data_IF_747533429792
#
_entry.id   IF_747533429792
#
_cell.length_a   1.000
_cell.length_b   1.000
_cell.length_c   1.000
_cell.angle_alpha   90.00
_cell.angle_beta   90.00
_cell.angle_gamma   90.00
#
_symmetry.space_group_name_H-M   'P 1'
#
loop_
_entity.id
_entity.type
_entity.pdbx_description
1 polymer ?
#
# COMPACT_ATOMS: atom_id res chain seq x y z
N UNK A 1 -0.97 4.17 -2.72
CA UNK A 1 -2.30 4.36 -3.78
C UNK A 1 -2.31 5.00 -4.59
N UNK A 2 -2.74 4.79 -5.71
CA UNK A 2 -3.42 6.12 -6.10
C UNK A 2 -4.46 5.97 -6.75
N UNK A 3 -5.41 7.33 -6.80
CA UNK A 3 -6.98 7.29 -7.84
C UNK A 3 -7.12 6.51 -8.66
N UNK A 4 -8.27 5.74 -9.17
CA UNK A 4 -8.28 5.00 -10.07
C UNK A 4 -9.73 3.96 -10.25
N UNK A 5 -10.05 5.10 -11.27
CA UNK A 5 -11.64 4.81 -11.66
C UNK A 5 -12.07 3.78 -11.89
N UNK A 6 -11.36 2.67 -12.30
CA UNK A 6 -11.45 1.13 -12.67
C UNK A 6 -11.88 0.37 -11.77
N UNK A 7 -12.03 0.33 -10.37
CA UNK A 7 -12.59 -0.23 -9.56
C UNK A 7 -13.24 0.68 -8.58
N UNK A 8 -14.25 0.01 -8.02
CA UNK A 8 -15.29 0.67 -7.43
C UNK A 8 -14.93 1.72 -5.85
N UNK A 9 -13.86 0.86 -5.52
CA UNK A 9 -13.50 1.49 -4.06
C UNK A 9 -12.74 3.11 -4.52
N UNK A 10 -12.23 2.86 -6.01
CA UNK A 10 -12.13 4.22 -6.25
C UNK A 10 -9.84 4.69 -6.39
N UNK A 11 -9.32 3.43 -5.79
CA UNK A 11 -8.05 3.49 -5.48
C UNK A 11 -7.23 2.21 -6.36
N UNK A 12 -5.69 1.98 -6.34
CA UNK A 12 -5.26 1.24 -6.91
C UNK A 12 -4.21 1.14 -6.48
N UNK A 13 -3.03 0.17 -6.53
CA UNK A 13 -1.71 0.15 -6.26
C UNK A 13 -0.89 0.73 -7.42
N UNK A 14 -0.27 1.45 -7.73
CA UNK A 14 0.89 2.04 -8.44
C UNK A 14 1.49 1.27 -9.49
N UNK A 15 0.96 1.38 -10.60
CA UNK A 15 1.39 0.24 -11.88
C UNK A 15 2.87 0.74 -12.33
N UNK A 16 3.54 0.11 -13.29
CA UNK A 16 4.51 0.54 -13.95
C UNK A 16 4.12 0.08 -14.90
N UNK A 17 4.89 0.44 -16.35
CA UNK A 17 5.10 -0.48 -17.86
C UNK A 17 6.29 -1.81 -17.24
N UNK A 18 6.27 -2.98 -18.08
CA UNK A 18 6.83 -4.42 -17.47
C UNK A 18 8.52 -3.66 -18.50
N UNK A 19 8.64 -3.12 -19.46
CA UNK A 19 9.74 -2.66 -20.04
C UNK A 19 9.87 -1.15 -19.49
N UNK A 20 9.99 -0.89 -18.90
CA UNK A 20 10.38 0.03 -17.97
C UNK A 20 11.60 -0.03 -17.05
N UNK A 21 13.11 0.16 -17.55
CA UNK A 21 14.56 -0.41 -17.21
C UNK A 21 14.41 0.53 -15.84
N UNK A 22 13.93 2.05 -15.60
CA UNK A 22 14.64 3.08 -14.55
C UNK A 22 13.64 2.52 -13.08
N UNK A 23 12.73 1.69 -13.16
CA UNK A 23 11.87 1.34 -12.10
C UNK A 23 12.62 0.25 -11.19
N UNK A 24 12.78 0.86 -10.17
CA UNK A 24 14.00 -0.01 -8.77
C UNK A 24 13.13 -0.27 -7.72
N UNK A 25 12.87 -1.86 -7.90
CA UNK A 25 11.87 -2.49 -6.80
C UNK A 25 12.65 -3.21 -5.69
N UNK A 26 11.96 -3.25 -4.64
CA UNK A 26 12.59 -3.85 -3.35
C UNK A 26 12.66 -5.06 -3.63
N UNK A 27 13.72 -6.44 -3.31
CA UNK A 27 13.86 -7.04 -3.36
C UNK A 27 12.69 -8.11 -2.62
N UNK A 28 12.11 -8.16 -1.83
CA UNK A 28 10.78 -8.32 -1.54
C UNK A 28 9.62 -8.25 -2.58
N UNK A 29 9.69 -7.22 -3.58
CA UNK A 29 8.43 -7.33 -4.67
C UNK A 29 8.14 -8.97 -5.06
N UNK A 30 6.54 -8.84 -5.22
CA UNK A 30 5.87 -10.43 -5.74
C UNK A 30 6.41 -10.94 -6.82
N UNK A 31 6.79 -10.29 -8.01
CA UNK A 31 7.40 -10.13 -9.52
C UNK A 31 6.36 -9.48 -10.26
N UNK A 32 5.76 -8.87 -9.43
CA UNK A 32 4.03 -8.03 -10.42
C UNK A 32 4.89 -6.58 -10.99
N UNK A 33 3.98 -6.23 -12.08
CA UNK A 33 4.48 -5.29 -11.94
C UNK A 33 3.72 -3.24 -11.64
N UNK A 34 3.72 -3.31 -10.56
CA UNK A 34 3.65 -2.67 -9.40
C UNK A 34 4.27 -1.96 -8.09
N UNK A 35 4.13 -1.07 -7.69
CA UNK A 35 4.81 -0.48 -6.25
C UNK A 35 4.60 -1.13 -5.19
N UNK A 36 4.89 -2.00 -5.10
CA UNK A 36 4.37 -3.10 -3.81
C UNK A 36 5.81 -3.29 -2.81
N UNK A 37 5.96 -3.23 -1.80
CA UNK A 37 7.18 -4.04 -0.62
C UNK A 37 6.18 -4.97 0.05
N UNK A 38 6.47 -6.02 0.07
CA UNK A 38 5.67 -6.64 1.45
C UNK A 38 6.56 -7.91 1.94
N UNK A 39 7.43 -7.57 3.03
CA UNK A 39 8.28 -8.21 3.74
C UNK A 39 7.46 -8.50 4.48
N UNK A 40 8.25 -9.30 5.30
CA UNK A 40 7.13 -10.13 6.39
C UNK A 40 7.89 -9.24 7.71
N UNK A 41 7.28 -7.92 8.02
CA UNK A 41 6.92 -7.34 9.03
C UNK A 41 6.19 -7.90 10.40
N UNK A 42 6.81 -7.96 11.41
CA UNK A 42 6.39 -8.29 12.54
C UNK A 42 5.23 -6.77 12.73
N UNK A 43 3.98 -7.57 12.80
CA UNK A 43 3.25 -7.57 12.95
C UNK A 43 2.20 -7.81 14.75
N UNK A 44 2.77 -7.09 15.62
CA UNK A 44 2.08 -6.77 17.14
C UNK A 44 0.59 -5.96 17.05
N UNK A 45 -0.37 -7.48 17.56
CA UNK A 45 -2.13 -6.63 17.42
C UNK A 45 -1.98 -7.25 18.82
N UNK A 46 -2.47 -5.95 19.44
CA UNK A 46 -3.23 -6.25 21.53
C UNK A 46 -4.44 -5.25 21.27
N UNK A 47 -5.70 -5.75 21.25
CA UNK A 47 -6.70 -4.95 21.63
C UNK A 47 -6.95 -4.30 20.56
N UNK A 48 -7.04 -3.06 20.67
CA UNK A 48 -7.82 -2.36 19.31
C UNK A 48 -6.33 -1.18 18.67
N UNK A 49 -5.21 -1.92 19.21
CA UNK A 49 -3.85 -1.20 18.61
C UNK A 49 -2.75 -2.60 17.92
N UNK A 50 -2.19 -1.81 16.89
CA UNK A 50 -1.57 -2.72 15.96
C UNK A 50 -0.47 -2.01 15.93
N UNK A 51 0.78 -2.90 16.05
CA UNK A 51 2.14 -2.18 15.97
C UNK A 51 2.94 -2.95 14.58
N UNK A 52 3.40 -2.27 13.97
CA UNK A 52 4.60 -2.64 12.92
C UNK A 52 5.81 -1.90 12.98
N UNK A 53 6.88 -2.94 13.19
CA UNK A 53 8.09 -2.65 13.48
C UNK A 53 9.18 -2.35 11.75
N UNK A 54 9.05 -1.43 11.14
CA UNK A 54 9.62 -0.87 9.70
C UNK A 54 10.97 -0.70 10.36
N UNK A 55 11.80 -1.33 9.72
CA UNK A 55 12.99 -0.88 9.89
C UNK A 55 13.31 0.46 8.86
N UNK A 56 14.58 1.53 9.22
CA UNK A 56 14.25 2.65 8.53
C UNK A 56 14.89 2.93 7.19
N UNK A 57 15.52 2.08 6.74
CA UNK A 57 16.32 0.76 5.39
C UNK A 57 14.97 1.12 4.55
N UNK A 58 14.28 0.49 5.02
CA UNK A 58 12.87 0.00 4.26
C UNK A 58 11.96 1.27 3.81
N UNK A 59 12.11 2.41 4.52
CA UNK A 59 11.39 3.87 3.73
C UNK A 59 12.48 4.54 3.56
N UNK A 60 13.84 4.18 2.96
CA UNK A 60 15.13 4.98 2.08
C UNK A 60 15.27 6.19 3.58
N UNK A 61 15.42 5.90 4.51
CA UNK A 61 15.56 6.86 5.86
C UNK A 61 14.41 7.92 6.18
N UNK A 62 13.59 7.85 5.17
CA UNK A 62 12.38 8.98 5.49
C UNK A 62 11.37 8.36 6.00
N UNK A 63 11.53 9.13 7.57
CA UNK A 63 11.05 8.78 8.70
C UNK A 63 9.78 9.81 9.46
N UNK A 64 10.13 10.72 8.55
CA UNK A 64 8.81 11.95 8.25
C UNK A 64 7.96 11.84 7.21
N UNK A 65 6.87 10.69 7.44
CA UNK A 65 5.72 10.64 6.63
C UNK A 65 4.72 10.90 7.14
N UNK A 66 3.61 11.18 6.86
CA UNK A 66 2.02 11.13 6.96
C UNK A 66 1.53 9.77 6.50
N UNK A 67 0.79 9.30 7.19
CA UNK A 67 -0.51 7.86 7.12
C UNK A 67 -2.00 7.89 7.55
N UNK A 68 -2.20 6.89 6.82
CA UNK A 68 -3.75 6.38 6.93
C UNK A 68 -3.51 4.89 7.18
N UNK A 69 -4.49 4.81 8.06
CA UNK A 69 -4.95 2.88 7.94
C UNK A 69 -6.38 2.84 7.95
N UNK A 70 -6.42 2.00 6.28
CA UNK A 70 -7.50 1.52 6.01
C UNK A 70 -7.46 0.03 5.83
N UNK A 71 -8.92 -0.36 6.43
CA UNK A 71 -9.27 -1.96 5.78
C UNK A 71 -9.87 -1.88 4.65
N UNK A 72 -9.97 -2.21 3.83
CA UNK A 72 -10.36 -2.80 2.50
C UNK A 72 -10.19 -4.24 1.87
N UNK A 73 -11.33 -4.44 1.01
CA UNK A 73 -11.23 -5.64 0.47
C UNK A 73 -10.36 -5.30 -1.31
N UNK A 74 -9.46 -5.56 -1.59
CA UNK A 74 -8.26 -5.86 -2.70
C UNK A 74 -8.25 -7.15 -3.41
N UNK A 75 -8.38 -6.82 -4.59
CA UNK A 75 -8.43 -8.15 -6.04
C UNK A 75 -6.75 -7.91 -6.57
N UNK A 76 -6.41 -8.78 -6.49
CA UNK A 76 -5.50 -9.22 -7.51
C UNK A 76 -5.76 -9.46 -9.00
N UNK A 77 -5.28 -8.64 -10.23
CA UNK A 77 -6.05 -8.85 -11.56
C UNK A 77 -5.05 -9.36 -12.43
N UNK A 78 -4.82 -10.17 -13.06
CA UNK A 78 -3.90 -10.70 -14.25
C UNK A 78 -4.08 -10.69 -15.82
N UNK A 79 -5.56 -10.26 -16.07
CA UNK A 79 -6.02 -11.36 -17.39
C UNK A 79 -7.21 -10.16 -17.70
N UNK A 80 -7.49 -9.12 -17.41
CA UNK A 80 -8.59 -8.06 -17.75
C UNK A 80 -7.60 -7.15 -17.74
N UNK A 81 -7.33 -6.49 -19.30
CA UNK A 81 -6.48 -5.11 -19.05
C UNK A 81 -7.75 -3.63 -18.62
N UNK A 82 -8.84 -3.92 -18.63
CA UNK A 82 -9.99 -2.80 -18.21
C UNK A 82 -9.80 -2.36 -16.51
N UNK A 83 -8.84 -3.42 -15.52
CA UNK A 83 -8.62 -3.43 -14.04
C UNK A 83 -7.44 -3.62 -13.48
N UNK A 84 -7.40 -3.13 -12.81
CA UNK A 84 -5.79 -2.75 -12.33
C UNK A 84 -5.05 -4.35 -11.54
N UNK A 85 -3.80 -4.00 -11.71
CA UNK A 85 -2.99 -5.30 -11.04
C UNK A 85 -3.88 -5.89 -10.15
N UNK A 86 -3.71 -4.52 -8.83
CA UNK A 86 -3.91 -4.60 -7.51
C UNK A 86 -4.87 -3.00 -6.89
N UNK A 87 -5.99 -3.85 -6.83
CA UNK A 87 -6.92 -2.54 -7.09
C UNK A 87 -8.30 -2.72 -5.32
N UNK A 88 -8.74 -1.70 -5.41
CA UNK A 88 -9.50 -1.42 -3.86
C UNK A 88 -10.75 -1.91 -4.41
N UNK A 89 -11.74 -2.69 -3.76
CA UNK A 89 -13.13 -3.11 -4.56
C UNK A 89 -14.02 -2.57 -3.45
N UNK A 90 -13.64 -2.33 -2.16
CA UNK A 90 -14.30 -2.03 -0.97
C UNK A 90 -13.75 -1.63 0.38
N UNK A 91 -13.78 -0.47 0.70
CA UNK A 91 -13.33 -0.02 1.91
C UNK A 91 -14.40 -0.22 2.78
N UNK A 92 -14.14 -0.61 3.74
CA UNK A 92 -15.00 -1.21 5.01
C UNK A 92 -14.53 0.04 6.30
N UNK A 93 -13.41 0.71 6.64
CA UNK A 93 -13.01 1.68 7.41
C UNK A 93 -11.53 2.09 6.68
N UNK A 94 -12.02 3.88 7.28
CA UNK A 94 -10.53 4.66 7.18
C UNK A 94 -10.72 5.10 8.78
N UNK A 95 -9.29 4.77 9.05
CA UNK A 95 -8.92 5.26 10.29
C UNK A 95 -9.06 6.73 11.00
N UNK A 96 -8.81 7.83 9.96
CA UNK A 96 -9.44 9.32 10.02
C UNK A 96 -10.57 9.37 9.44
N UNK A 97 -11.69 8.81 8.57
CA UNK A 97 -12.79 8.67 8.00
C UNK A 97 -12.85 9.37 6.91
N UNK A 98 -11.59 9.75 6.31
CA UNK A 98 -11.44 10.53 5.46
C UNK A 98 -10.70 10.49 4.48
N UNK A 99 -8.88 9.70 5.24
CA UNK A 99 -8.15 9.71 4.11
C UNK A 99 -7.34 10.74 3.93
N UNK A 100 -7.10 11.81 4.71
CA UNK A 100 -6.62 12.69 5.38
C UNK A 100 -5.21 12.98 5.35
N UNK A 101 -4.96 11.92 5.97
CA UNK A 101 -3.42 11.28 6.13
C UNK A 101 -3.21 11.94 7.37
N UNK A 102 -4.10 12.36 8.58
CA UNK A 102 -3.47 12.91 9.76
C UNK A 102 -2.28 12.21 10.64
N UNK A 103 -2.07 11.18 10.51
CA UNK A 103 -0.93 10.73 11.49
C UNK A 103 0.50 10.33 11.46
N UNK A 104 1.38 10.36 11.90
CA UNK A 104 2.89 10.60 11.79
C UNK A 104 2.99 9.18 12.75
N UNK A 105 4.61 9.09 11.91
CA UNK A 105 5.42 8.13 12.94
C UNK A 105 5.53 8.65 13.79
N UNK A 106 5.59 7.87 14.96
CA UNK A 106 6.10 8.34 16.47
C UNK A 106 7.55 7.15 16.38
N UNK A 107 8.77 7.82 17.01
CA UNK A 107 9.85 8.02 17.13
C UNK A 107 9.98 7.25 18.52
N UNK A 108 10.15 5.51 19.44
CA UNK A 108 10.32 5.77 20.45
C UNK A 108 12.13 5.21 20.63
#
# INVERSE_FOLDING_TARGET
LTPDERVPGGLSVKEFEKEDDSVVLPPTNPGMQMYMDSPGFCVVSKNNSLKILVPAERVNHNIKFKFDGVTAYMEVNTSDSERPLLGVYQVYSVRSGDLSLPYSIKQR
#
